data_IF_823459517749
#
_entry.id   IF_823459517749
#
_cell.length_a   1.000
_cell.length_b   1.000
_cell.length_c   1.000
_cell.angle_alpha   90.00
_cell.angle_beta   90.00
_cell.angle_gamma   90.00
#
_symmetry.space_group_name_H-M   'P 1'
#
loop_
_entity.id
_entity.type
_entity.pdbx_description
1 polymer ?
#
# COMPACT_ATOMS: atom_id res chain seq x y z
N UNK A 1 -8.90 -6.98 28.34
CA UNK A 1 -8.12 -6.36 27.51
C UNK A 1 -9.68 -5.75 25.80
N UNK A 2 -9.90 -4.96 25.36
CA UNK A 2 -10.54 -4.81 24.16
C UNK A 2 -10.08 -6.17 23.63
N UNK A 3 -9.06 -6.44 22.86
CA UNK A 3 -8.93 -8.20 22.52
C UNK A 3 -10.17 -9.13 22.53
N UNK A 4 -9.98 -9.24 23.91
CA UNK A 4 -11.46 -10.19 24.62
C UNK A 4 -12.35 -10.05 24.59
N UNK A 5 -13.28 -8.76 24.52
CA UNK A 5 -14.46 -8.31 24.56
C UNK A 5 -14.84 -8.44 23.25
N UNK A 6 -13.84 -7.78 22.09
CA UNK A 6 -14.44 -7.22 20.50
C UNK A 6 -14.93 -7.95 19.51
N UNK A 7 -15.11 -9.53 20.25
CA UNK A 7 -15.62 -10.50 19.30
C UNK A 7 -17.18 -10.87 19.97
N UNK A 8 -17.56 -10.79 21.08
CA UNK A 8 -19.05 -10.36 21.40
C UNK A 8 -19.49 -8.81 21.65
N UNK A 9 -18.86 -8.24 21.34
CA UNK A 9 -19.55 -6.82 21.81
C UNK A 9 -19.39 -5.62 20.34
N UNK A 10 -19.06 -6.28 19.11
CA UNK A 10 -18.89 -5.75 17.99
C UNK A 10 -19.71 -4.50 17.30
N UNK A 11 -20.90 -5.48 17.62
CA UNK A 11 -22.32 -4.71 16.95
C UNK A 11 -23.44 -3.91 17.72
N UNK A 12 -22.26 -3.70 18.91
CA UNK A 12 -22.90 -3.00 19.90
C UNK A 12 -22.32 -1.50 19.29
N UNK A 13 -23.69 -0.47 18.67
CA UNK A 13 -23.35 0.74 18.15
C UNK A 13 -22.96 1.41 18.91
N UNK A 14 -23.26 1.36 20.36
CA UNK A 14 -22.71 2.73 20.85
C UNK A 14 -21.02 2.24 21.65
N UNK A 15 -20.61 0.93 21.83
CA UNK A 15 -19.46 0.77 21.73
C UNK A 15 -18.28 1.05 20.57
N UNK A 16 -19.07 1.01 19.64
CA UNK A 16 -18.62 1.11 18.04
C UNK A 16 -18.27 2.62 17.59
N UNK A 17 -19.42 3.08 17.75
CA UNK A 17 -19.22 4.50 18.30
C UNK A 17 -18.16 5.49 19.13
N UNK A 18 -18.27 4.80 20.26
CA UNK A 18 -17.48 5.26 20.77
C UNK A 18 -15.61 5.02 20.72
N UNK A 19 -15.43 3.71 19.90
CA UNK A 19 -14.58 3.25 20.00
C UNK A 19 -13.40 4.40 18.88
N UNK A 20 -14.43 4.10 17.42
CA UNK A 20 -14.41 5.46 16.34
C UNK A 20 -13.52 6.48 16.31
N UNK A 21 -14.81 7.39 17.66
CA UNK A 21 -14.96 8.81 18.01
C UNK A 21 -13.37 8.60 18.94
N UNK A 22 -13.08 7.63 19.76
CA UNK A 22 -12.41 7.75 20.45
C UNK A 22 -10.59 7.83 19.40
N UNK A 23 -10.66 6.82 18.77
CA UNK A 23 -9.30 6.73 17.90
C UNK A 23 -9.17 8.24 16.79
N UNK A 24 -10.23 8.50 16.37
CA UNK A 24 -10.14 9.55 15.74
C UNK A 24 -10.12 10.67 16.36
N UNK A 25 -9.87 10.79 17.86
CA UNK A 25 -9.97 11.99 18.25
C UNK A 25 -8.48 11.75 18.81
N UNK A 26 -7.87 10.50 19.16
CA UNK A 26 -6.51 10.22 19.28
C UNK A 26 -5.71 10.46 17.95
N UNK A 27 -6.12 10.30 16.54
CA UNK A 27 -5.15 10.39 15.47
C UNK A 27 -5.22 12.28 15.12
N UNK A 28 -6.11 12.91 15.46
CA UNK A 28 -6.83 14.07 15.07
C UNK A 28 -5.41 14.99 16.35
N UNK A 29 -5.24 14.52 17.39
CA UNK A 29 -4.44 15.17 18.39
C UNK A 29 -2.83 14.56 18.59
N UNK A 30 -2.44 13.86 17.05
CA UNK A 30 -1.09 13.26 17.24
C UNK A 30 -0.78 14.23 15.76
N UNK A 31 -1.99 14.36 14.93
CA UNK A 31 -1.79 15.17 13.77
C UNK A 31 -1.48 16.86 13.70
N UNK A 32 -2.31 17.29 15.08
CA UNK A 32 -1.67 18.48 15.40
C UNK A 32 -0.64 19.32 15.74
N UNK A 33 0.18 18.04 16.38
CA UNK A 33 1.69 18.09 16.70
C UNK A 33 2.09 18.44 15.47
N UNK A 34 3.05 19.31 15.28
CA UNK A 34 3.97 19.57 13.70
C UNK A 34 4.96 18.62 14.24
N UNK A 35 5.24 17.75 13.01
CA UNK A 35 6.70 16.96 12.88
C UNK A 35 7.84 17.43 12.29
N UNK A 36 8.82 17.61 12.68
CA UNK A 36 10.34 18.14 11.38
C UNK A 36 10.43 17.15 10.41
N UNK A 37 9.52 15.89 10.35
CA UNK A 37 10.33 14.84 9.53
C UNK A 37 9.24 13.57 9.20
N UNK A 38 8.62 12.91 7.77
CA UNK A 38 7.82 11.87 8.03
C UNK A 38 9.16 10.71 8.18
N UNK A 39 8.06 9.94 9.49
CA UNK A 39 8.73 8.84 9.24
C UNK A 39 8.17 8.12 10.61
N UNK A 40 8.56 6.60 10.72
CA UNK A 40 7.81 5.67 12.11
C UNK A 40 8.53 6.17 13.54
N UNK A 41 7.52 6.54 14.32
CA UNK A 41 8.01 6.36 16.03
C UNK A 41 9.22 5.26 16.61
N UNK A 42 10.33 5.79 16.92
CA UNK A 42 11.14 4.66 18.14
C UNK A 42 10.57 5.40 19.45
N UNK A 43 10.25 4.36 19.99
CA UNK A 43 10.56 4.24 21.62
C UNK A 43 11.73 4.08 22.10
N UNK A 44 12.53 4.85 23.09
CA UNK A 44 13.21 4.50 23.54
C UNK A 44 13.56 4.22 24.93
N UNK A 45 14.72 3.28 25.74
CA UNK A 45 14.45 2.78 26.92
C UNK A 45 14.93 3.35 27.81
N UNK A 46 14.78 4.40 27.82
CA UNK A 46 14.81 6.07 28.55
C UNK A 46 13.76 6.89 28.35
N UNK A 47 12.68 5.84 27.67
CA UNK A 47 11.03 6.53 27.77
C UNK A 47 11.09 7.94 26.58
N UNK A 48 12.17 7.74 26.36
CA UNK A 48 11.57 9.22 24.97
C UNK A 48 11.31 8.85 23.91
N UNK A 49 10.77 9.27 22.69
CA UNK A 49 10.01 9.05 21.94
C UNK A 49 10.63 10.13 20.63
N UNK A 50 11.52 9.49 19.63
CA UNK A 50 11.88 9.82 18.22
C UNK A 50 11.12 9.70 17.06
N UNK A 51 11.47 10.47 16.00
CA UNK A 51 11.14 10.19 14.71
C UNK A 51 12.57 9.39 13.55
N UNK A 52 12.77 8.30 13.74
CA UNK A 52 14.32 7.97 13.26
C UNK A 52 14.08 6.56 12.07
N UNK A 53 13.09 5.70 12.16
CA UNK A 53 12.60 4.94 11.22
C UNK A 53 11.96 5.61 9.87
N UNK A 54 11.36 4.53 8.97
CA UNK A 54 11.36 4.48 7.58
C UNK A 54 9.30 4.64 8.11
N UNK A 55 8.60 5.20 7.53
CA UNK A 55 7.00 5.75 7.72
C UNK A 55 6.95 3.85 7.00
N UNK A 56 5.87 3.41 8.00
CA UNK A 56 5.89 1.99 8.01
C UNK A 56 3.83 1.99 8.15
N UNK A 57 3.27 1.74 7.03
CA UNK A 57 2.09 1.40 6.42
C UNK A 57 1.83 0.02 7.01
N UNK A 58 0.65 -0.62 7.73
CA UNK A 58 0.39 -1.91 7.60
C UNK A 58 0.35 -2.59 6.50
N UNK A 59 0.10 -1.77 4.50
CA UNK A 59 0.06 -1.90 3.61
C UNK A 59 1.70 -2.40 2.96
N UNK A 60 2.98 -1.10 3.70
CA UNK A 60 4.04 -1.48 3.29
C UNK A 60 4.36 -3.09 4.26
N UNK A 61 4.06 -3.21 5.07
CA UNK A 61 4.60 -4.34 5.86
C UNK A 61 3.58 -5.80 5.36
N UNK A 62 2.67 -5.85 5.31
CA UNK A 62 2.09 -7.25 4.62
C UNK A 62 2.66 -7.30 3.22
N UNK A 63 3.04 -5.94 2.47
CA UNK A 63 3.26 -6.47 0.29
C UNK A 63 4.88 -6.66 0.63
N UNK A 64 5.87 -6.30 1.84
CA UNK A 64 7.02 -6.97 2.36
C UNK A 64 6.92 -8.52 2.59
N UNK A 65 6.59 -8.73 3.88
CA UNK A 65 6.11 -10.03 3.73
C UNK A 65 5.61 -10.87 3.11
N UNK A 66 4.63 -10.41 1.65
CA UNK A 66 4.54 -10.97 0.75
C UNK A 66 5.40 -11.40 -0.09
N UNK A 67 6.73 -10.70 0.12
CA UNK A 67 8.33 -10.70 -0.80
C UNK A 67 7.88 -9.51 -1.44
N UNK A 68 7.56 -8.30 -1.70
CA UNK A 68 8.01 -7.14 -2.03
C UNK A 68 9.35 -6.94 -2.03
N UNK A 69 10.31 -6.02 -2.90
CA UNK A 69 11.73 -6.05 -2.08
C UNK A 69 11.28 -4.27 -1.47
N UNK A 70 12.38 -4.61 -0.08
CA UNK A 70 12.69 -3.47 0.95
C UNK A 70 13.05 -2.73 0.25
N UNK A 71 12.52 -2.10 -0.19
CA UNK A 71 13.71 -0.75 -1.24
C UNK A 71 13.73 0.59 -0.57
N UNK A 72 13.11 0.70 0.92
CA UNK A 72 12.96 2.18 1.72
C UNK A 72 13.73 1.69 2.44
N UNK A 73 15.22 1.87 3.24
CA UNK A 73 16.40 1.81 4.12
C UNK A 73 15.15 1.62 5.18
N UNK A 74 15.45 1.22 6.49
CA UNK A 74 15.04 1.49 7.66
C UNK A 74 14.97 2.77 8.26
N UNK A 75 15.87 3.24 8.18
CA UNK A 75 16.66 4.61 8.83
C UNK A 75 16.17 5.81 7.50
N UNK A 76 15.41 5.50 6.80
CA UNK A 76 15.18 6.60 6.27
C UNK A 76 14.13 7.37 5.98
N UNK A 77 14.22 8.80 6.59
CA UNK A 77 12.98 9.51 7.14
C UNK A 77 13.14 11.19 6.30
N UNK A 78 12.09 11.32 6.13
CA UNK A 78 11.85 12.05 4.82
C UNK A 78 11.53 14.13 5.46
N UNK A 79 12.27 14.56 4.71
CA UNK A 79 12.02 15.79 4.95
C UNK A 79 11.21 16.72 4.36
N UNK A 80 10.40 16.23 3.61
CA UNK A 80 9.38 16.66 2.01
C UNK A 80 8.37 15.47 1.81
N UNK A 81 7.33 15.70 1.51
CA UNK A 81 6.46 14.66 0.89
C UNK A 81 6.75 14.11 0.27
N UNK A 82 7.15 15.06 -1.08
CA UNK A 82 7.06 14.82 -2.83
C UNK A 82 8.39 13.61 -2.60
N UNK A 83 9.51 13.78 -1.25
CA UNK A 83 10.45 12.54 -1.40
C UNK A 83 9.85 10.90 -0.72
N UNK A 84 8.96 11.38 0.04
CA UNK A 84 7.99 9.96 0.52
C UNK A 84 7.40 9.28 -0.67
N UNK A 85 6.67 10.14 -1.43
CA UNK A 85 5.97 9.90 -2.07
C UNK A 85 6.42 9.03 -3.39
N UNK A 86 7.85 9.73 -3.43
CA UNK A 86 8.40 9.34 -5.06
C UNK A 86 9.01 8.26 -4.38
N UNK A 87 9.50 7.58 -3.41
CA UNK A 87 9.87 6.54 -2.70
C UNK A 87 8.80 5.17 -2.46
N UNK A 88 7.36 6.30 -2.45
CA UNK A 88 6.51 4.70 -2.18
C UNK A 88 5.80 4.74 -3.95
N UNK A 89 6.13 5.04 -4.84
CA UNK A 89 5.63 4.89 -6.31
C UNK A 89 6.91 3.68 -6.36
N UNK A 90 7.67 4.26 -6.02
CA UNK A 90 9.59 3.09 -6.57
C UNK A 90 8.81 1.45 -6.09
N UNK A 91 8.64 1.51 -4.36
CA UNK A 91 8.54 0.73 -3.84
C UNK A 91 7.12 -0.37 -4.25
N UNK A 92 5.76 -0.10 -5.17
CA UNK A 92 4.89 -0.40 -5.50
C UNK A 92 5.17 -0.70 -6.83
N UNK A 93 6.11 0.18 -7.49
CA UNK A 93 7.25 -0.46 -8.84
C UNK A 93 8.09 -1.65 -9.03
N UNK A 94 8.60 -1.76 -8.08
CA UNK A 94 9.60 -2.67 -7.33
C UNK A 94 8.30 -4.07 -7.10
N UNK A 95 7.44 -3.57 -6.20
CA UNK A 95 6.76 -4.68 -6.42
C UNK A 95 5.92 -5.44 -7.39
N UNK A 96 5.45 -4.68 -8.58
CA UNK A 96 4.69 -5.09 -9.85
C UNK A 96 5.82 -5.95 -10.25
N UNK A 97 7.02 -5.29 -10.63
CA UNK A 97 7.81 -6.42 -11.79
C UNK A 97 8.69 -7.57 -10.54
N UNK A 98 8.94 -7.67 -9.37
CA UNK A 98 9.44 -8.53 -9.36
C UNK A 98 8.63 -9.80 -8.51
N UNK A 99 7.25 -8.99 -7.90
CA UNK A 99 6.60 -10.57 -7.51
C UNK A 99 6.12 -10.80 -9.04
N UNK A 100 5.47 -12.28 -8.55
CA UNK A 100 4.94 -13.31 -9.59
C UNK A 100 3.05 -12.68 -9.19
N UNK A 101 3.30 -12.92 -8.39
CA UNK A 101 1.86 -13.27 -7.95
C UNK A 101 1.20 -11.29 -7.38
N UNK A 102 1.59 -10.29 -7.98
CA UNK A 102 1.62 -8.81 -8.27
C UNK A 102 0.45 -8.40 -8.34
N UNK A 103 -0.43 -9.22 -9.50
CA UNK A 103 -1.84 -9.19 -10.03
C UNK A 103 -2.82 -10.25 -10.16
N UNK A 104 -3.79 -10.33 -10.01
CA UNK A 104 -4.07 -12.23 -9.98
C UNK A 104 -4.97 -12.23 -11.55
N UNK A 105 -5.19 -10.91 -12.45
CA UNK A 105 -5.75 -11.31 -13.77
C UNK A 105 -4.93 -9.90 -14.97
N UNK A 106 -5.41 -9.66 -15.98
CA UNK A 106 -5.16 -8.85 -16.76
C UNK A 106 -5.40 -7.65 -16.67
N UNK A 107 -6.76 -7.61 -16.15
CA UNK A 107 -7.89 -6.63 -15.64
C UNK A 107 -7.15 -5.89 -14.61
N UNK A 108 -6.58 -6.61 -13.57
CA UNK A 108 -6.17 -6.06 -12.41
C UNK A 108 -4.58 -5.54 -12.12
N UNK A 109 -4.35 -6.43 -13.61
CA UNK A 109 -2.59 -6.05 -13.47
C UNK A 109 -2.45 -4.19 -14.14
N UNK A 110 -3.53 -4.67 -15.30
CA UNK A 110 -3.36 -3.18 -16.09
C UNK A 110 -4.22 -1.65 -15.20
N UNK A 111 -5.30 -2.06 -13.77
CA UNK A 111 -5.70 -1.49 -13.22
C UNK A 111 -4.84 -0.97 -12.24
N UNK A 112 -4.12 -1.87 -11.78
CA UNK A 112 -2.66 -1.20 -11.37
C UNK A 112 -1.66 -0.46 -11.65
N UNK A 113 -1.29 -0.64 -13.05
CA UNK A 113 -0.68 -0.11 -14.23
C UNK A 113 -1.40 1.43 -14.31
N UNK A 114 -2.24 1.59 -14.62
CA UNK A 114 -3.01 2.87 -14.54
C UNK A 114 -3.40 3.74 -12.89
N UNK A 115 -3.32 2.63 -12.21
CA UNK A 115 -3.21 3.31 -10.77
C UNK A 115 -2.25 4.32 -10.47
N UNK A 116 -0.72 3.81 -10.58
CA UNK A 116 0.15 4.59 -10.16
C UNK A 116 0.55 5.09 -11.77
N UNK A 117 0.50 5.42 -12.66
CA UNK A 117 0.53 6.30 -13.43
C UNK A 117 -0.18 7.37 -13.28
N UNK A 118 -2.13 7.24 -13.27
CA UNK A 118 -2.46 8.36 -12.35
C UNK A 118 -1.61 9.17 -11.36
N UNK A 119 -1.49 8.15 -10.52
CA UNK A 119 -0.66 8.70 -8.92
C UNK A 119 0.64 9.74 -9.47
N UNK A 120 1.65 8.88 -10.17
CA UNK A 120 2.49 10.04 -11.25
C UNK A 120 1.82 11.28 -11.67
N UNK A 121 0.50 11.25 -12.10
CA UNK A 121 0.07 12.19 -12.90
C UNK A 121 -0.26 13.16 -12.06
N UNK A 122 -0.54 13.28 -10.90
CA UNK A 122 -1.36 13.66 -9.73
C UNK A 122 -0.48 14.27 -8.70
N UNK A 123 0.42 13.29 -8.10
CA UNK A 123 1.28 13.29 -7.31
C UNK A 123 1.89 14.91 -6.81
N UNK A 124 2.45 15.40 -8.45
CA UNK A 124 2.93 16.65 -8.23
C UNK A 124 2.38 18.07 -8.54
N UNK A 125 0.71 17.05 -8.26
CA UNK A 125 -0.35 18.28 -8.41
C UNK A 125 -0.69 18.93 -6.89
N UNK A 126 -0.97 17.22 -5.87
CA UNK A 126 -1.41 17.44 -4.71
C UNK A 126 -0.50 17.72 -3.51
N UNK A 127 1.07 17.54 -4.49
CA UNK A 127 1.92 17.93 -2.98
C UNK A 127 2.68 18.93 -3.42
N UNK A 128 2.30 19.40 -4.53
CA UNK A 128 3.15 20.83 -4.64
C UNK A 128 2.18 22.15 -4.45
N UNK A 129 0.76 22.04 -5.11
CA UNK A 129 -0.10 22.91 -4.47
C UNK A 129 -0.34 22.97 -2.91
N UNK A 130 -0.16 22.30 -1.85
CA UNK A 130 0.19 22.56 -0.82
C UNK A 130 1.32 23.67 -0.24
N UNK A 131 2.23 23.86 -1.15
CA UNK A 131 3.19 24.46 -1.64
C UNK A 131 3.00 25.52 -2.14
N UNK A 132 2.27 25.88 -3.30
CA UNK A 132 2.22 26.65 -4.11
C UNK A 132 1.01 27.38 -3.90
N UNK A 133 0.03 26.96 -3.26
CA UNK A 133 -1.70 27.89 -3.24
C UNK A 133 -1.50 29.49 -3.42
N UNK A 134 -0.33 29.91 -2.95
CA UNK A 134 0.43 30.81 -2.66
C UNK A 134 0.55 31.73 -4.16
N UNK A 135 0.60 31.38 -5.25
CA UNK A 135 0.48 31.46 -6.72
C UNK A 135 0.21 30.64 -7.73
N UNK A 136 -1.15 30.55 -7.65
CA UNK A 136 -2.13 30.50 -9.36
C UNK A 136 -1.82 28.81 -10.15
N UNK A 137 -3.08 28.79 -10.73
CA UNK A 137 -3.43 27.46 -11.62
C UNK A 137 -2.93 28.15 -13.29
N UNK A 138 -2.93 27.31 -14.27
CA UNK A 138 -3.88 26.26 -14.43
C UNK A 138 -3.30 24.71 -14.70
N UNK A 139 -3.73 23.71 -15.17
CA UNK A 139 -4.66 23.61 -16.39
C UNK A 139 -5.46 21.54 -16.07
N UNK A 140 -5.65 21.36 -17.14
CA UNK A 140 -6.23 20.02 -17.55
C UNK A 140 -6.25 19.67 -19.17
N UNK A 141 -5.78 18.27 -19.51
CA UNK A 141 -5.75 17.81 -20.98
C UNK A 141 -6.13 16.04 -20.64
N UNK A 142 -6.12 15.29 -21.65
CA UNK A 142 -6.12 13.65 -21.33
C UNK A 142 -5.47 12.85 -21.35
N UNK A 143 -4.49 13.31 -20.41
CA UNK A 143 -2.83 12.83 -20.86
C UNK A 143 -2.51 11.59 -20.20
N UNK A 144 -3.72 10.62 -19.76
CA UNK A 144 -3.55 9.70 -19.32
C UNK A 144 -2.75 7.93 -20.01
N UNK A 145 -3.21 7.96 -20.82
CA UNK A 145 -2.86 7.10 -21.89
C UNK A 145 -1.13 7.33 -22.46
N UNK A 146 -1.16 8.47 -23.04
CA UNK A 146 -0.02 9.08 -23.17
C UNK A 146 1.46 8.97 -22.17
N UNK A 147 1.06 9.31 -20.96
CA UNK A 147 1.47 9.29 -19.73
C UNK A 147 1.99 7.85 -19.48
N UNK A 148 0.47 6.81 -19.56
CA UNK A 148 1.04 5.33 -19.20
C UNK A 148 2.31 5.01 -20.34
N UNK A 149 2.09 4.99 -21.64
CA UNK A 149 3.31 4.85 -22.82
C UNK A 149 4.74 5.53 -22.59
N UNK A 150 4.10 6.50 -21.54
CA UNK A 150 5.54 7.23 -21.06
C UNK A 150 6.71 7.08 -20.08
N UNK A 151 5.85 6.11 -19.19
CA UNK A 151 6.52 6.31 -17.69
C UNK A 151 6.31 5.01 -17.39
N UNK A 152 6.33 3.81 -18.43
CA UNK A 152 6.51 2.66 -18.11
C UNK A 152 7.79 2.32 -18.80
N UNK A 153 8.86 1.94 -18.34
CA UNK A 153 10.17 1.42 -18.11
C UNK A 153 10.37 0.24 -19.47
N UNK A 154 9.15 -0.72 -19.01
CA UNK A 154 9.65 -2.16 -19.62
C UNK A 154 9.00 -2.53 -21.04
N UNK A 155 9.49 -2.35 -21.89
CA UNK A 155 8.58 -3.06 -23.36
C UNK A 155 7.59 -2.52 -23.68
N UNK A 156 6.94 -3.50 -24.31
CA UNK A 156 5.15 -4.20 -24.53
C UNK A 156 4.77 -4.14 -23.32
N UNK A 157 3.77 -3.06 -22.86
CA UNK A 157 2.33 -3.09 -22.03
C UNK A 157 1.44 -4.70 -22.06
N UNK A 158 1.49 -5.14 -23.00
CA UNK A 158 0.73 -5.94 -23.22
C UNK A 158 1.32 -7.69 -22.72
N UNK A 159 2.79 -7.65 -23.70
CA UNK A 159 3.90 -8.49 -23.06
C UNK A 159 4.10 -8.75 -21.44
N UNK A 160 4.44 -7.61 -20.81
CA UNK A 160 4.56 -7.63 -19.24
C UNK A 160 2.94 -8.09 -18.85
N UNK A 161 1.77 -7.63 -19.20
CA UNK A 161 0.94 -7.95 -18.62
C UNK A 161 0.45 -9.68 -19.08
N UNK A 162 0.63 -10.40 -19.98
CA UNK A 162 0.41 -11.86 -20.21
C UNK A 162 1.97 -12.43 -19.44
N UNK A 163 2.88 -11.78 -19.42
CA UNK A 163 3.71 -13.12 -18.35
C UNK A 163 2.81 -12.65 -17.04
N UNK A 164 2.42 -11.40 -16.54
CA UNK A 164 2.10 -11.76 -15.12
C UNK A 164 0.85 -12.21 -14.90
N UNK A 165 -0.37 -12.44 -16.28
CA UNK A 165 -1.40 -13.41 -16.15
C UNK A 165 -0.79 -15.29 -15.89
N UNK A 166 0.56 -15.64 -16.61
CA UNK A 166 1.23 -16.89 -16.77
C UNK A 166 1.54 -17.04 -15.57
N UNK A 167 1.97 -15.77 -14.40
CA UNK A 167 3.25 -16.02 -14.02
C UNK A 167 2.14 -16.52 -12.73
N UNK A 168 0.91 -15.63 -12.74
CA UNK A 168 -0.54 -16.34 -11.92
C UNK A 168 -1.23 -17.78 -12.29
N UNK A 169 -1.14 -17.74 -13.09
CA UNK A 169 -2.09 -19.20 -13.69
C UNK A 169 -0.64 -20.55 -13.24
N UNK A 170 0.47 -19.92 -12.88
CA UNK A 170 1.62 -21.68 -12.46
C UNK A 170 1.52 -21.73 -11.33
N UNK A 171 1.02 -20.43 -10.42
CA UNK A 171 1.11 -20.36 -9.13
C UNK A 171 0.08 -20.95 -8.43
N UNK A 172 -1.48 -20.60 -8.88
CA UNK A 172 -2.52 -21.41 -8.94
C UNK A 172 -2.66 -23.10 -9.00
N UNK A 173 -1.52 -23.17 -9.99
CA UNK A 173 -1.49 -24.62 -10.68
C UNK A 173 -0.49 -25.36 -9.33
N UNK A 174 0.25 -24.69 -8.86
CA UNK A 174 1.06 -25.58 -7.73
C UNK A 174 0.30 -25.20 -6.48
N UNK A 175 -0.35 -24.21 -6.54
CA UNK A 175 -1.46 -24.65 -5.08
C UNK A 175 -2.59 -25.62 -5.43
N UNK A 176 -3.02 -25.90 -6.23
CA UNK A 176 -3.67 -26.85 -6.41
C UNK A 176 -3.20 -27.99 -6.09
N UNK A 177 -1.92 -28.80 -6.99
CA UNK A 177 -1.08 -29.54 -6.62
C UNK A 177 -0.74 -29.99 -4.49
N UNK A 178 -0.41 -28.86 -4.64
CA UNK A 178 -0.05 -28.42 -2.98
C UNK A 178 -0.98 -29.01 -1.72
N UNK A 179 -2.55 -28.52 -2.41
CA UNK A 179 -3.47 -28.72 -1.62
C UNK A 179 -4.32 -30.27 -1.97
N UNK A 180 -4.08 -30.88 -3.35
CA UNK A 180 -4.49 -31.84 -3.48
C UNK A 180 -4.12 -33.33 -2.93
N UNK A 181 -2.79 -33.30 -1.85
CA UNK A 181 -2.59 -34.44 -1.25
C UNK A 181 -3.35 -33.74 0.33
N UNK A 182 -4.03 -33.05 0.46
CA UNK A 182 -4.70 -32.66 1.54
C UNK A 182 -6.08 -33.01 1.71
N UNK A 183 -6.26 -34.15 1.55
CA UNK A 183 -7.79 -34.23 1.35
C UNK A 183 -7.98 -35.31 2.62
N UNK A 184 -8.35 -34.56 4.14
CA UNK A 184 -9.12 -34.97 5.05
C UNK A 184 -8.77 -33.71 6.11
N UNK A 185 -10.10 -33.43 6.51
CA UNK A 185 -11.43 -33.55 6.86
C UNK A 185 -11.90 -32.06 6.98
N UNK A 186 -13.36 -31.80 7.04
CA UNK A 186 -14.05 -30.33 6.90
C UNK A 186 -14.10 -30.12 8.57
N UNK A 187 -13.03 -28.85 7.99
CA UNK A 187 -13.15 -28.10 9.31
C UNK A 187 -12.51 -27.04 9.69
N UNK A 188 -11.32 -26.72 8.69
CA UNK A 188 -10.09 -25.41 8.55
C UNK A 188 -11.14 -24.90 7.71
N UNK A 189 -11.13 -23.25 7.68
CA UNK A 189 -11.23 -22.55 7.04
C UNK A 189 -10.57 -22.69 5.51
N UNK A 190 -10.83 -22.18 4.75
CA UNK A 190 -9.86 -21.32 3.31
C UNK A 190 -9.28 -20.47 3.40
N UNK A 191 -8.04 -20.19 3.33
CA UNK A 191 -7.13 -18.92 3.43
C UNK A 191 -7.93 -18.00 3.38
N UNK A 192 -7.42 -16.75 4.11
CA UNK A 192 -8.23 -15.50 3.99
C UNK A 192 -7.93 -14.59 3.24
N UNK A 193 -7.10 -15.17 2.03
CA UNK A 193 -6.63 -14.18 1.42
C UNK A 193 -7.16 -14.22 -0.02
N UNK A 194 -8.34 -14.73 0.31
CA UNK A 194 -10.11 -14.19 -1.05
C UNK A 194 -11.11 -13.74 -0.12
N UNK A 195 -10.85 -13.34 1.13
CA UNK A 195 -12.09 -12.56 2.09
C UNK A 195 -11.26 -11.11 2.14
N UNK A 196 -10.88 -10.50 1.32
CA UNK A 196 -10.50 -9.00 1.80
C UNK A 196 -10.52 -8.09 0.61
N UNK A 197 -11.19 -8.53 -0.61
CA UNK A 197 -11.45 -7.47 -1.53
C UNK A 197 -12.88 -6.87 -1.72
#
# INVERSE_FOLDING_TARGET
MLSNTRAEQRDDLKRRQNLYCGLAKTMLSLASLPQPRIGAFQFHADGTITVSNRPLTTSIAILENDGAPCCIPRDRTYAAAESYVSDLVTFHDHRLSSNRNAAFDATDCRSMMASKVTFRAVAHRYILEDRQERKATPTREPVLTNVMKRTWEHGDSDEFVEGKVRDYETYCEELKKLYADNDAPAGKQAPLFCTLA
#
